data_IF_438429956977
#
_entry.id   IF_438429956977
#
_cell.length_a   1.000
_cell.length_b   1.000
_cell.length_c   1.000
_cell.angle_alpha   90.00
_cell.angle_beta   90.00
_cell.angle_gamma   90.00
#
_symmetry.space_group_name_H-M   'P 1'
#
loop_
_entity.id
_entity.type
_entity.pdbx_description
1 polymer ?
#
# COMPACT_ATOMS: atom_id res chain seq x y z
N UNK A 1 42.56 3.84 -25.38
CA UNK A 1 43.37 4.32 -24.34
C UNK A 1 43.24 4.70 -23.38
N UNK A 2 43.67 4.78 -22.13
CA UNK A 2 42.99 4.87 -20.59
C UNK A 2 43.80 6.13 -20.28
N UNK A 3 43.04 6.75 -19.30
CA UNK A 3 43.81 8.29 -18.82
C UNK A 3 44.31 6.88 -16.83
N UNK A 4 45.01 8.55 -16.50
CA UNK A 4 45.76 7.42 -15.31
C UNK A 4 44.54 7.01 -14.15
N UNK A 5 43.77 6.31 -14.56
CA UNK A 5 42.72 5.70 -13.37
C UNK A 5 43.79 4.66 -12.53
N UNK A 6 43.82 5.21 -11.42
CA UNK A 6 44.17 4.11 -10.10
C UNK A 6 43.80 2.61 -10.52
N UNK A 7 42.36 2.58 -10.83
CA UNK A 7 41.28 1.87 -11.02
C UNK A 7 42.10 0.80 -12.07
N UNK A 8 42.97 1.40 -13.32
CA UNK A 8 43.26 0.51 -14.35
C UNK A 8 44.91 0.37 -14.47
N UNK A 9 45.30 1.53 -13.84
CA UNK A 9 46.74 1.53 -13.93
C UNK A 9 47.00 1.11 -12.44
N UNK A 10 47.72 0.08 -11.99
CA UNK A 10 48.48 0.41 -10.90
C UNK A 10 49.05 1.35 -10.62
N UNK A 11 50.67 1.34 -11.72
CA UNK A 11 51.77 1.68 -11.48
C UNK A 11 52.25 1.69 -13.43
N UNK A 12 53.01 2.89 -13.33
CA UNK A 12 53.23 3.82 -14.90
C UNK A 12 55.16 3.47 -15.39
N UNK A 13 54.81 2.40 -16.01
CA UNK A 13 56.16 2.75 -16.46
C UNK A 13 57.15 1.47 -15.47
N UNK A 14 56.84 0.60 -14.70
CA UNK A 14 56.88 -0.03 -14.09
C UNK A 14 58.10 -1.42 -14.18
N UNK A 15 57.86 -1.70 -15.56
CA UNK A 15 58.86 -2.40 -16.46
C UNK A 15 59.60 -2.06 -17.61
N UNK A 16 59.22 -0.92 -17.79
CA UNK A 16 60.24 -0.40 -19.13
C UNK A 16 59.15 1.32 -19.71
N UNK A 17 60.01 1.91 -20.34
CA UNK A 17 58.93 3.28 -20.91
C UNK A 17 58.42 2.92 -21.80
N UNK A 18 56.54 3.11 -21.74
CA UNK A 18 55.20 2.46 -22.21
C UNK A 18 55.05 1.27 -21.62
N UNK A 19 55.42 0.80 -20.29
CA UNK A 19 55.24 -0.64 -19.63
C UNK A 19 54.57 -0.79 -18.49
N UNK A 20 53.26 -0.55 -18.49
CA UNK A 20 52.37 0.10 -17.09
C UNK A 20 51.84 -1.09 -16.64
N UNK A 21 52.01 -1.61 -15.37
CA UNK A 21 51.64 -2.23 -14.56
C UNK A 21 49.99 -2.13 -13.90
N UNK A 22 49.16 -2.95 -14.87
CA UNK A 22 47.86 -2.79 -15.05
C UNK A 22 47.12 -3.85 -14.53
N UNK A 23 45.54 -3.53 -13.71
CA UNK A 23 44.77 -3.84 -13.07
C UNK A 23 44.70 -5.68 -13.70
N UNK A 24 44.97 -6.97 -13.11
CA UNK A 24 44.75 -8.41 -13.58
C UNK A 24 43.78 -8.63 -14.27
N UNK A 25 42.71 -7.78 -13.56
CA UNK A 25 41.08 -7.79 -14.46
C UNK A 25 40.48 -7.06 -15.73
N UNK A 26 41.50 -6.08 -15.67
CA UNK A 26 41.47 -5.42 -17.36
C UNK A 26 42.39 -5.68 -17.64
N UNK A 27 43.11 -6.46 -17.41
CA UNK A 27 44.19 -7.38 -18.16
C UNK A 27 43.43 -8.42 -18.99
N UNK A 28 42.57 -9.23 -18.07
CA UNK A 28 42.14 -10.60 -18.82
C UNK A 28 40.82 -10.03 -19.22
N UNK A 29 40.48 -8.75 -19.31
CA UNK A 29 39.28 -8.57 -19.77
C UNK A 29 39.54 -8.04 -21.02
N UNK A 30 41.07 -7.75 -21.39
CA UNK A 30 41.24 -6.96 -22.85
C UNK A 30 42.34 -8.15 -23.74
N UNK A 31 42.72 -8.85 -23.21
CA UNK A 31 42.90 -10.71 -23.85
C UNK A 31 41.21 -11.27 -24.46
N UNK A 32 40.49 -11.29 -23.61
CA UNK A 32 38.64 -11.71 -23.69
C UNK A 32 38.15 -10.85 -24.63
N UNK A 33 38.59 -9.92 -24.98
CA UNK A 33 37.89 -8.87 -26.07
C UNK A 33 38.79 -8.59 -26.91
N UNK A 34 39.69 -9.13 -27.19
CA UNK A 34 40.81 -8.49 -27.85
C UNK A 34 41.58 -7.40 -28.24
N UNK A 35 41.23 -6.77 -26.88
CA UNK A 35 41.50 -5.67 -27.64
C UNK A 35 43.25 -4.71 -26.60
N UNK A 36 44.24 -4.00 -27.48
CA UNK A 36 45.47 -3.50 -26.92
C UNK A 36 44.69 -2.52 -26.03
N UNK A 37 45.30 -2.32 -24.49
CA UNK A 37 45.47 -1.30 -23.61
C UNK A 37 46.83 -0.24 -24.31
N UNK A 38 46.51 0.96 -24.22
CA UNK A 38 47.24 1.68 -24.22
C UNK A 38 47.40 3.22 -23.51
N UNK A 39 47.98 3.64 -22.45
CA UNK A 39 48.06 4.67 -21.24
C UNK A 39 47.92 5.66 -22.19
N UNK A 40 47.50 6.91 -21.53
CA UNK A 40 47.74 8.55 -22.24
C UNK A 40 48.90 8.89 -21.90
N UNK A 41 49.59 9.55 -22.40
CA UNK A 41 51.07 9.86 -22.28
C UNK A 41 51.00 11.45 -21.49
N UNK A 42 51.73 11.82 -19.97
CA UNK A 42 51.00 12.19 -19.01
C UNK A 42 51.36 13.86 -19.55
N UNK A 43 50.69 15.00 -19.38
CA UNK A 43 50.67 16.25 -19.92
C UNK A 43 50.30 16.44 -21.39
N UNK A 44 50.08 15.63 -21.83
CA UNK A 44 49.25 15.87 -22.57
C UNK A 44 48.06 15.29 -23.27
N UNK A 45 47.01 16.26 -22.73
CA UNK A 45 45.95 16.67 -22.74
C UNK A 45 45.05 16.48 -24.47
N UNK A 46 45.60 16.36 -25.51
CA UNK A 46 45.43 16.40 -26.77
C UNK A 46 44.95 14.91 -26.74
N UNK A 47 45.74 13.86 -26.54
CA UNK A 47 45.48 12.26 -26.39
C UNK A 47 44.38 11.82 -25.72
N UNK A 48 43.79 12.85 -24.87
CA UNK A 48 42.89 12.53 -23.59
C UNK A 48 41.83 12.42 -24.49
N UNK A 49 41.21 11.37 -24.39
CA UNK A 49 39.56 11.79 -25.38
C UNK A 49 38.79 12.44 -24.36
N UNK A 50 38.22 13.34 -25.35
CA UNK A 50 37.75 14.45 -24.91
C UNK A 50 36.24 14.42 -24.50
N UNK A 51 35.48 13.35 -23.46
CA UNK A 51 34.49 12.86 -22.90
C UNK A 51 33.93 14.53 -22.40
N UNK A 52 35.02 15.20 -21.63
CA UNK A 52 34.44 16.20 -20.71
C UNK A 52 33.66 17.48 -21.94
N UNK A 53 34.02 17.26 -22.71
CA UNK A 53 33.46 18.28 -24.10
C UNK A 53 32.06 17.41 -24.27
N UNK A 54 31.99 16.34 -24.23
CA UNK A 54 30.34 16.04 -24.64
C UNK A 54 29.58 16.67 -23.40
N UNK A 55 29.84 16.19 -22.08
CA UNK A 55 28.83 16.34 -20.90
C UNK A 55 28.79 17.94 -20.82
N UNK A 56 29.22 18.92 -21.31
CA UNK A 56 29.33 20.33 -21.26
C UNK A 56 28.00 20.41 -22.50
N UNK A 57 28.36 19.97 -23.63
CA UNK A 57 27.39 19.83 -24.94
C UNK A 57 26.12 19.76 -23.67
N UNK A 58 26.07 18.69 -23.70
CA UNK A 58 24.32 18.02 -23.23
C UNK A 58 24.14 18.64 -22.25
N UNK A 59 24.80 19.43 -21.37
CA UNK A 59 24.47 20.53 -20.39
C UNK A 59 23.65 21.50 -20.64
N UNK A 60 24.86 22.38 -21.71
CA UNK A 60 24.39 23.58 -22.57
C UNK A 60 22.80 23.57 -23.30
N UNK A 61 23.23 22.36 -24.59
CA UNK A 61 22.23 22.15 -25.20
C UNK A 61 21.03 21.54 -25.33
N UNK A 62 20.92 20.31 -24.14
CA UNK A 62 19.59 19.88 -23.90
C UNK A 62 19.25 20.11 -22.75
N UNK A 63 19.87 19.92 -21.56
CA UNK A 63 19.64 20.17 -19.73
C UNK A 63 18.80 21.71 -19.61
N UNK A 64 19.95 22.87 -20.17
CA UNK A 64 19.54 24.21 -20.00
C UNK A 64 18.36 24.76 -20.73
N UNK A 65 18.06 24.41 -22.36
CA UNK A 65 16.82 24.71 -22.67
C UNK A 65 15.49 23.89 -22.46
N UNK A 66 15.87 22.83 -22.03
CA UNK A 66 14.59 21.77 -21.69
C UNK A 66 14.04 21.73 -19.96
N UNK A 67 14.99 22.62 -19.35
CA UNK A 67 14.61 22.90 -17.83
C UNK A 67 13.86 24.35 -18.10
N UNK A 68 14.09 25.29 -18.80
CA UNK A 68 13.65 26.81 -19.06
C UNK A 68 12.65 26.59 -19.82
N UNK A 69 12.18 26.02 -20.55
CA UNK A 69 11.00 25.20 -21.50
C UNK A 69 9.80 24.52 -20.22
N UNK A 70 10.58 23.58 -19.48
CA UNK A 70 9.56 23.00 -18.36
C UNK A 70 9.24 23.91 -17.22
N UNK A 71 9.78 24.83 -16.97
CA UNK A 71 9.55 26.27 -16.38
C UNK A 71 8.63 27.26 -16.61
N UNK A 72 8.68 27.52 -17.95
CA UNK A 72 7.58 27.64 -18.54
C UNK A 72 6.40 27.30 -18.46
N UNK A 73 6.29 26.13 -17.85
CA UNK A 73 4.83 25.34 -18.16
C UNK A 73 5.01 24.94 -16.69
N UNK A 74 4.92 25.78 -15.75
CA UNK A 74 5.22 25.16 -14.25
C UNK A 74 5.72 23.67 -14.04
N UNK A 75 6.72 23.31 -14.66
CA UNK A 75 6.74 22.28 -14.39
C UNK A 75 8.49 22.04 -14.30
N UNK A 76 8.59 20.90 -13.44
CA UNK A 76 10.27 20.38 -13.07
C UNK A 76 10.97 19.55 -13.69
N UNK A 77 12.02 19.82 -14.19
CA UNK A 77 12.88 18.52 -14.84
C UNK A 77 13.33 17.58 -14.02
N UNK A 78 12.55 16.55 -14.37
CA UNK A 78 12.61 14.47 -14.21
C UNK A 78 13.72 13.77 -14.27
N UNK A 79 13.80 12.87 -14.07
CA UNK A 79 14.83 11.88 -15.07
C UNK A 79 14.03 11.26 -15.96
N UNK A 80 13.24 11.00 -15.76
CA UNK A 80 11.99 10.29 -16.61
C UNK A 80 11.87 11.25 -17.90
N UNK A 81 11.14 13.02 -18.06
CA UNK A 81 11.13 13.58 -19.07
C UNK A 81 12.53 13.67 -19.27
N UNK A 82 13.81 13.80 -18.72
CA UNK A 82 14.79 13.62 -19.34
C UNK A 82 15.32 12.74 -20.61
N UNK A 83 15.27 11.47 -19.63
CA UNK A 83 15.06 9.93 -20.64
C UNK A 83 14.30 10.35 -22.11
N UNK A 84 12.89 10.59 -21.74
CA UNK A 84 12.08 10.73 -22.84
C UNK A 84 12.44 11.73 -24.18
N UNK A 85 12.83 12.70 -23.52
CA UNK A 85 13.07 13.81 -24.44
C UNK A 85 14.40 13.77 -25.41
N UNK A 86 15.54 13.03 -24.33
CA UNK A 86 16.90 13.21 -24.80
C UNK A 86 17.15 12.21 -26.39
N UNK A 87 16.04 11.27 -26.76
CA UNK A 87 16.36 10.74 -27.66
C UNK A 87 15.80 11.38 -29.10
N UNK A 88 14.87 11.74 -29.25
CA UNK A 88 14.53 13.08 -29.69
C UNK A 88 15.14 13.87 -30.45
N UNK A 89 15.76 14.60 -29.39
CA UNK A 89 17.02 15.30 -29.28
C UNK A 89 18.19 15.08 -29.80
N UNK A 90 19.17 13.84 -29.65
CA UNK A 90 19.57 13.01 -30.19
C UNK A 90 19.63 12.93 -31.41
N UNK A 91 18.28 12.49 -32.18
CA UNK A 91 18.21 12.73 -33.09
C UNK A 91 18.33 13.49 -34.25
N UNK A 92 17.71 14.58 -33.58
CA UNK A 92 17.46 15.82 -34.85
C UNK A 92 18.46 16.87 -34.27
N UNK A 93 19.13 16.68 -32.98
CA UNK A 93 20.22 17.93 -33.04
C UNK A 93 21.52 17.54 -32.72
N UNK A 94 21.91 16.50 -32.35
CA UNK A 94 23.00 16.50 -31.63
C UNK A 94 24.03 15.60 -32.70
N UNK A 95 23.18 14.40 -33.07
CA UNK A 95 23.52 13.76 -34.08
C UNK A 95 23.50 14.05 -35.99
N UNK A 96 23.25 15.50 -35.71
CA UNK A 96 22.26 15.92 -37.26
C UNK A 96 23.93 17.51 -37.14
N UNK A 97 24.64 18.00 -35.90
CA UNK A 97 25.46 18.54 -36.09
C UNK A 97 26.72 18.29 -36.65
N UNK A 98 27.17 19.84 -37.43
CA UNK A 98 28.80 18.99 -37.66
C UNK A 98 29.44 19.15 -36.33
N UNK A 99 30.56 18.60 -36.17
CA UNK A 99 31.18 17.84 -35.17
C UNK A 99 32.95 18.81 -35.31
N UNK A 100 32.99 19.62 -34.29
CA UNK A 100 33.98 20.30 -34.22
C UNK A 100 35.53 19.57 -34.80
N UNK A 101 35.76 18.41 -34.17
CA UNK A 101 36.85 17.62 -34.68
C UNK A 101 36.66 16.54 -35.68
N UNK A 102 35.75 16.52 -36.31
CA UNK A 102 35.59 15.52 -37.28
C UNK A 102 35.18 15.97 -38.29
N UNK A 103 34.39 17.21 -38.30
CA UNK A 103 34.49 18.11 -39.85
C UNK A 103 32.74 16.96 -40.55
N UNK A 104 32.42 16.61 -39.92
CA UNK A 104 31.29 15.07 -40.08
C UNK A 104 29.83 15.22 -38.99
N UNK A 105 29.11 14.98 -40.17
CA UNK A 105 27.71 14.68 -38.70
C UNK A 105 28.13 13.92 -38.23
N UNK A 106 27.65 13.30 -36.97
CA UNK A 106 28.27 11.73 -35.95
C UNK A 106 27.29 11.00 -36.25
N UNK A 107 26.31 11.02 -36.82
CA UNK A 107 24.90 10.47 -37.62
C UNK A 107 25.55 9.47 -38.68
N UNK A 108 26.37 10.37 -39.77
CA UNK A 108 26.90 9.59 -41.31
C UNK A 108 28.39 8.79 -40.74
N UNK A 109 28.72 9.44 -39.75
CA UNK A 109 30.39 8.71 -39.50
C UNK A 109 29.95 8.04 -38.59
N UNK A 110 29.23 7.37 -37.69
CA UNK A 110 28.31 6.52 -37.42
C UNK A 110 28.22 4.85 -38.30
N UNK A 111 27.44 5.49 -39.05
CA UNK A 111 27.34 4.49 -40.58
C UNK A 111 28.18 4.32 -41.34
N UNK A 112 28.89 4.90 -40.64
CA UNK A 112 30.40 4.40 -41.41
C UNK A 112 31.35 3.26 -40.80
N UNK A 113 31.58 4.00 -39.74
CA UNK A 113 32.06 3.65 -38.88
C UNK A 113 31.83 1.98 -38.12
N UNK A 114 30.00 1.86 -38.10
CA UNK A 114 29.72 0.40 -37.38
C UNK A 114 30.05 -0.59 -38.34
N UNK A 115 30.23 -0.06 -39.92
CA UNK A 115 30.88 -1.63 -40.82
C UNK A 115 32.28 -2.09 -40.39
N UNK A 116 33.32 -1.32 -39.73
CA UNK A 116 34.03 -1.49 -39.31
C UNK A 116 34.22 -1.92 -37.91
N UNK A 117 32.99 -1.71 -37.39
CA UNK A 117 33.05 -2.62 -36.20
C UNK A 117 33.15 -4.20 -35.58
N UNK A 118 34.20 -4.70 -35.02
CA UNK A 118 33.96 -6.11 -34.47
C UNK A 118 32.61 -6.40 -33.56
N UNK A 119 32.13 -7.86 -33.74
CA UNK A 119 31.07 -7.99 -32.58
C UNK A 119 31.83 -8.02 -31.85
N UNK A 120 31.26 -8.49 -30.26
CA UNK A 120 31.68 -8.66 -29.25
C UNK A 120 31.92 -10.39 -29.29
N UNK A 121 32.73 -10.67 -28.79
CA UNK A 121 33.80 -12.22 -28.18
C UNK A 121 32.64 -12.81 -28.11
N UNK A 122 31.74 -13.84 -27.81
CA UNK A 122 31.10 -14.78 -27.45
C UNK A 122 31.52 -15.03 -25.89
N UNK A 123 30.87 -14.27 -25.35
CA UNK A 123 31.13 -14.85 -23.62
C UNK A 123 30.98 -16.17 -23.50
N UNK A 124 32.18 -16.78 -22.99
CA UNK A 124 31.76 -18.07 -22.27
C UNK A 124 31.12 -17.96 -20.60
N UNK A 125 30.03 -17.09 -20.68
CA UNK A 125 29.23 -17.45 -19.53
C UNK A 125 29.84 -18.18 -18.45
N UNK A 126 30.72 -18.05 -17.44
CA UNK A 126 30.74 -18.70 -16.26
C UNK A 126 29.91 -17.75 -15.29
N UNK A 127 28.59 -18.53 -14.69
CA UNK A 127 27.55 -18.00 -14.15
C UNK A 127 28.04 -17.04 -12.90
N UNK A 128 27.76 -15.70 -12.67
CA UNK A 128 28.35 -15.16 -11.96
C UNK A 128 26.08 -14.56 -11.42
N UNK A 129 25.92 -14.99 -9.67
CA UNK A 129 24.78 -14.66 -9.76
C UNK A 129 24.24 -13.31 -9.70
N UNK A 130 22.80 -13.14 -10.89
CA UNK A 130 22.77 -11.69 -11.25
C UNK A 130 21.83 -10.94 -9.77
N UNK A 131 22.64 -9.98 -9.67
CA UNK A 131 21.84 -8.90 -8.75
C UNK A 131 21.62 -7.90 -9.68
N UNK A 132 20.45 -7.65 -9.86
CA UNK A 132 19.64 -6.30 -10.23
C UNK A 132 20.15 -5.62 -11.77
N UNK A 133 20.32 -5.91 -12.53
CA UNK A 133 19.96 -5.17 -13.75
C UNK A 133 18.86 -4.59 -14.96
N UNK A 134 18.41 -3.87 -14.95
CA UNK A 134 17.44 -3.87 -15.83
C UNK A 134 18.08 -3.90 -17.43
N UNK A 135 17.11 -5.00 -17.76
CA UNK A 135 17.00 -5.15 -19.28
C UNK A 135 16.54 -3.74 -19.84
N UNK A 136 17.08 -3.02 -20.40
CA UNK A 136 15.95 -2.00 -21.55
C UNK A 136 16.85 -2.96 -23.16
N UNK A 137 15.57 -3.34 -23.59
CA UNK A 137 15.99 -3.79 -25.03
C UNK A 137 16.44 -2.59 -26.31
N UNK A 138 17.82 -2.58 -26.99
CA UNK A 138 18.23 -2.00 -27.49
C UNK A 138 17.17 -2.76 -29.19
N UNK A 139 16.09 -1.26 -29.30
CA UNK A 139 15.89 -0.83 -30.50
C UNK A 139 16.70 -1.00 -31.94
N UNK A 140 16.65 -1.55 -33.06
CA UNK A 140 17.69 -1.12 -34.21
C UNK A 140 17.02 0.00 -35.24
N UNK A 141 17.50 1.10 -36.02
CA UNK A 141 16.58 1.76 -36.24
C UNK A 141 15.74 1.29 -37.34
N UNK A 142 14.65 2.06 -37.27
CA UNK A 142 13.39 1.57 -38.65
C UNK A 142 13.96 2.07 -40.00
N UNK A 143 14.64 1.34 -40.78
CA UNK A 143 14.42 1.77 -42.61
C UNK A 143 12.97 1.44 -42.65
N UNK A 144 12.44 2.73 -43.08
CA UNK A 144 11.08 2.78 -43.63
C UNK A 144 11.84 2.99 -45.54
N UNK A 145 11.80 1.69 -45.96
CA UNK A 145 11.39 1.72 -47.15
C UNK A 145 10.05 1.16 -47.34
N UNK A 146 9.13 1.89 -48.02
CA UNK A 146 8.00 1.93 -48.33
C UNK A 146 7.45 0.53 -49.32
N UNK A 147 6.80 -0.54 -48.98
CA UNK A 147 6.59 -2.01 -49.11
C UNK A 147 5.44 -2.23 -48.30
N UNK A 148 3.93 -1.88 -49.38
CA UNK A 148 2.49 -2.27 -49.58
C UNK A 148 2.36 -3.62 -48.73
N UNK A 149 1.94 -4.20 -47.74
CA UNK A 149 1.33 -4.84 -47.72
C UNK A 149 0.43 -5.36 -46.68
N UNK A 150 -0.84 -4.65 -46.32
CA UNK A 150 -2.08 -5.02 -46.00
C UNK A 150 -2.44 -6.03 -44.44
N UNK A 151 -1.15 -6.96 -44.64
CA UNK A 151 -1.41 -7.91 -44.05
C UNK A 151 -0.01 -8.39 -42.58
N UNK A 152 0.84 -7.05 -42.46
CA UNK A 152 1.92 -6.99 -41.45
C UNK A 152 1.09 -6.03 -40.06
N UNK A 153 0.17 -5.26 -40.70
CA UNK A 153 -0.16 -4.46 -39.75
C UNK A 153 -0.94 -5.61 -38.44
N UNK A 154 -1.26 -6.46 -39.13
CA UNK A 154 -2.08 -7.62 -37.83
C UNK A 154 -1.02 -8.47 -37.02
N UNK A 155 0.22 -7.92 -37.06
CA UNK A 155 0.81 -8.64 -36.38
C UNK A 155 1.78 -7.63 -35.95
N UNK A 156 2.43 -6.52 -35.99
CA UNK A 156 3.30 -5.72 -35.27
C UNK A 156 1.97 -5.37 -33.79
N UNK A 157 0.54 -4.90 -34.55
CA UNK A 157 -0.55 -4.53 -33.41
C UNK A 157 -0.46 -5.42 -32.39
N UNK A 158 -0.60 -7.06 -32.54
CA UNK A 158 -0.65 -7.63 -31.32
C UNK A 158 0.38 -7.90 -30.26
N UNK A 159 1.90 -7.83 -31.06
CA UNK A 159 3.24 -7.68 -30.07
C UNK A 159 3.66 -6.63 -29.23
N UNK A 160 2.70 -4.89 -30.02
CA UNK A 160 2.84 -4.48 -29.17
C UNK A 160 1.80 -4.56 -27.99
N UNK A 161 0.77 -4.53 -28.38
CA UNK A 161 -0.34 -4.31 -27.36
C UNK A 161 0.18 -5.15 -26.01
N UNK A 162 0.89 -6.55 -26.48
CA UNK A 162 0.82 -7.24 -25.56
C UNK A 162 2.43 -7.01 -24.56
N UNK A 163 3.63 -5.57 -25.38
CA UNK A 163 4.23 -5.23 -24.67
C UNK A 163 3.38 -4.26 -23.62
N UNK A 164 3.06 -3.62 -24.36
CA UNK A 164 2.12 -2.52 -23.25
C UNK A 164 1.50 -2.88 -22.31
N UNK A 165 0.47 -4.40 -22.25
CA UNK A 165 0.10 -5.02 -21.32
C UNK A 165 1.03 -5.41 -19.97
N UNK A 166 2.08 -5.98 -20.34
CA UNK A 166 2.74 -6.70 -19.39
C UNK A 166 3.86 -5.10 -18.46
N UNK A 167 4.26 -3.95 -19.54
CA UNK A 167 4.41 -2.90 -18.76
C UNK A 167 3.37 -2.11 -17.84
N UNK A 168 2.19 -2.88 -17.88
CA UNK A 168 1.08 -1.92 -17.60
C UNK A 168 1.12 -2.49 -16.19
N UNK A 169 1.08 -4.23 -16.01
CA UNK A 169 0.91 -5.04 -15.18
C UNK A 169 2.36 -4.89 -14.37
N UNK A 170 3.53 -4.82 -14.91
CA UNK A 170 4.94 -4.81 -14.11
C UNK A 170 4.44 -2.87 -13.35
N UNK A 171 4.42 -2.08 -13.65
CA UNK A 171 3.96 -0.79 -13.18
C UNK A 171 3.25 -0.67 -11.89
N UNK A 172 2.08 -1.14 -12.50
CA UNK A 172 0.79 -1.71 -11.45
C UNK A 172 1.71 -2.67 -10.23
N UNK A 173 2.16 -3.47 -10.27
CA UNK A 173 3.06 -4.38 -9.51
C UNK A 173 4.25 -3.57 -8.49
N UNK A 174 4.69 -3.23 -8.98
CA UNK A 174 5.49 -1.71 -8.25
C UNK A 174 4.93 -0.87 -7.38
N UNK A 175 3.85 -0.25 -7.78
CA UNK A 175 3.06 0.65 -7.28
C UNK A 175 1.84 0.29 -6.48
N UNK A 176 1.61 -1.21 -6.14
CA UNK A 176 1.28 -1.97 -5.36
C UNK A 176 -0.28 -1.81 -5.62
N UNK A 177 -0.75 -1.75 -7.42
CA UNK A 177 -1.99 -1.91 -7.55
C UNK A 177 -2.32 -3.19 -8.27
N UNK A 178 -3.55 -3.47 -7.04
CA UNK A 178 -3.86 -5.28 -7.12
C UNK A 178 -4.50 -5.02 -8.27
N UNK A 179 -5.69 -4.54 -8.48
CA UNK A 179 -7.25 -4.40 -8.86
C UNK A 179 -6.84 -3.95 -10.57
N UNK A 180 -5.92 -2.99 -10.87
CA UNK A 180 -6.12 -2.37 -12.24
C UNK A 180 -5.39 -3.39 -13.37
N UNK A 181 -4.37 -4.90 -12.46
CA UNK A 181 -4.36 -5.40 -13.78
C UNK A 181 -5.42 -6.36 -14.20
N UNK A 182 -6.41 -6.35 -13.55
CA UNK A 182 -7.37 -7.10 -13.62
C UNK A 182 -8.97 -6.96 -14.54
N UNK A 183 -8.74 -5.33 -14.52
CA UNK A 183 -9.72 -4.55 -14.71
C UNK A 183 -9.75 -3.69 -16.21
N UNK A 184 -8.62 -3.35 -16.15
CA UNK A 184 -7.69 -2.37 -17.35
C UNK A 184 -8.49 -2.92 -18.71
N UNK A 185 -7.95 -3.78 -19.27
CA UNK A 185 -8.06 -4.32 -20.57
C UNK A 185 -10.03 -4.60 -20.74
N UNK A 186 -10.87 -4.68 -19.81
CA UNK A 186 -12.02 -4.94 -20.24
C UNK A 186 -12.56 -3.05 -20.29
N UNK A 187 -11.86 -2.30 -19.29
CA UNK A 187 -12.33 -0.98 -19.56
C UNK A 187 -11.75 -0.49 -20.62
N UNK A 188 -10.44 -0.64 -21.18
CA UNK A 188 -9.69 -0.37 -22.78
C UNK A 188 -10.81 -0.62 -23.87
N UNK A 189 -11.05 -1.55 -23.51
CA UNK A 189 -12.00 -2.29 -24.93
C UNK A 189 -13.42 -1.09 -24.93
N UNK A 190 -13.67 -0.27 -24.32
CA UNK A 190 -14.80 0.34 -24.39
C UNK A 190 -14.93 1.31 -24.67
N UNK A 191 -13.11 1.99 -24.90
CA UNK A 191 -12.51 3.20 -24.91
C UNK A 191 -12.70 4.16 -26.44
N UNK A 192 -13.09 4.29 -27.14
CA UNK A 192 -13.55 5.41 -28.44
C UNK A 192 -14.35 6.00 -28.02
N UNK A 193 -14.32 7.42 -28.01
CA UNK A 193 -13.06 8.39 -28.65
C UNK A 193 -12.18 9.07 -27.55
N UNK A 194 -11.62 9.97 -27.40
CA UNK A 194 -10.48 10.54 -26.22
C UNK A 194 -11.53 11.23 -25.21
N UNK A 195 -13.00 11.56 -25.03
CA UNK A 195 -13.74 11.87 -23.97
C UNK A 195 -13.59 11.03 -22.88
N UNK A 196 -13.58 9.56 -23.29
CA UNK A 196 -13.72 8.28 -22.49
C UNK A 196 -12.59 7.70 -22.40
N UNK A 197 -11.40 8.47 -22.05
CA UNK A 197 -10.38 8.10 -21.49
C UNK A 197 -10.01 8.42 -20.02
N UNK A 198 -10.40 9.90 -20.23
CA UNK A 198 -10.39 10.65 -18.67
C UNK A 198 -11.58 9.12 -17.57
N UNK A 199 -12.46 9.34 -18.22
CA UNK A 199 -13.81 8.12 -17.80
C UNK A 199 -13.11 6.97 -17.41
N UNK A 200 -12.37 6.48 -18.52
CA UNK A 200 -12.01 4.91 -17.85
C UNK A 200 -10.75 5.01 -17.32
N UNK A 201 -9.71 6.31 -16.45
CA UNK A 201 -9.07 5.98 -15.84
C UNK A 201 -9.62 6.30 -14.38
N UNK A 202 -10.75 7.00 -14.40
CA UNK A 202 -10.89 7.61 -13.10
C UNK A 202 -12.04 5.98 -12.22
N UNK A 203 -12.44 5.34 -13.54
CA UNK A 203 -13.08 3.91 -13.40
C UNK A 203 -12.01 3.07 -12.89
N UNK A 204 -10.79 2.96 -13.29
CA UNK A 204 -9.84 2.17 -12.81
C UNK A 204 -9.24 2.51 -11.49
N UNK A 205 -9.08 4.40 -11.45
CA UNK A 205 -8.40 4.55 -10.03
C UNK A 205 -9.43 4.10 -8.86
N UNK A 206 -10.94 4.26 -8.81
CA UNK A 206 -12.54 4.04 -8.40
C UNK A 206 -12.17 2.64 -8.09
N UNK A 207 -12.09 1.54 -9.11
CA UNK A 207 -11.71 -0.04 -8.79
C UNK A 207 -10.69 -0.10 -8.10
N UNK A 208 -9.74 0.16 -8.25
CA UNK A 208 -8.40 -0.04 -7.23
C UNK A 208 -8.80 0.88 -5.56
N UNK A 209 -9.49 1.74 -5.49
CA UNK A 209 -9.27 2.10 -4.69
C UNK A 209 -10.76 1.33 -3.39
N UNK A 210 -11.93 0.80 -4.42
CA UNK A 210 -12.38 0.46 -3.60
C UNK A 210 -11.72 -0.84 -3.13
N UNK A 211 -11.23 -1.44 -4.19
CA UNK A 211 -10.46 -3.32 -3.85
C UNK A 211 -9.81 -3.06 -2.63
N UNK A 212 -8.54 -1.58 -2.76
CA UNK A 212 -7.89 -1.57 -1.04
C UNK A 212 -9.16 -1.01 0.23
N UNK A 213 -9.89 -0.65 -0.09
CA UNK A 213 -10.90 -0.22 1.05
C UNK A 213 -11.55 -1.58 1.41
N UNK A 214 -12.12 -2.43 0.65
CA UNK A 214 -12.67 -3.77 0.99
C UNK A 214 -11.38 -4.84 1.45
N UNK A 215 -10.25 -4.62 1.03
CA UNK A 215 -8.90 -5.38 1.75
C UNK A 215 -9.16 -4.89 2.63
N UNK A 216 -9.25 -3.35 3.14
CA UNK A 216 -9.04 -2.89 4.68
C UNK A 216 -10.49 -3.65 5.54
N UNK A 217 -11.56 -3.35 5.00
CA UNK A 217 -12.78 -3.83 6.01
C UNK A 217 -12.43 -5.43 6.10
N UNK A 218 -12.66 -5.97 5.24
CA UNK A 218 -12.21 -7.49 5.47
C UNK A 218 -10.97 -7.74 6.42
N UNK A 219 -10.05 -7.13 6.79
CA UNK A 219 -8.56 -7.74 7.76
C UNK A 219 -9.61 -6.72 8.63
N UNK A 220 -10.01 -5.80 9.03
CA UNK A 220 -10.68 -5.03 10.48
C UNK A 220 -11.66 -5.93 10.72
N UNK A 221 -12.51 -6.37 10.03
CA UNK A 221 -13.66 -7.36 10.70
C UNK A 221 -13.31 -9.01 10.97
N UNK A 222 -11.90 -9.32 10.19
CA UNK A 222 -11.30 -10.37 11.35
C UNK A 222 -10.69 -9.72 12.24
N UNK A 223 -9.90 -8.85 12.43
CA UNK A 223 -9.41 -8.43 13.60
C UNK A 223 -10.16 -8.07 14.78
N UNK A 224 -11.70 -7.68 14.47
CA UNK A 224 -12.71 -7.10 15.47
C UNK A 224 -13.05 -8.47 16.42
N UNK A 225 -13.06 -9.62 15.72
CA UNK A 225 -13.39 -10.75 16.21
C UNK A 225 -14.90 -11.22 16.59
N UNK A 226 -15.80 -10.69 15.77
CA UNK A 226 -16.99 -10.56 15.90
C UNK A 226 -17.63 -12.44 15.64
N UNK A 227 -18.16 -12.56 17.02
CA UNK A 227 -18.60 -14.10 17.52
C UNK A 227 -20.19 -14.63 15.65
N UNK A 228 -20.72 -13.78 15.31
CA UNK A 228 -21.58 -13.85 14.09
C UNK A 228 -21.64 -12.44 13.26
N UNK A 229 -21.94 -12.72 12.06
CA UNK A 229 -22.30 -11.99 11.32
C UNK A 229 -23.66 -11.32 11.54
N UNK A 230 -24.05 -10.24 12.11
CA UNK A 230 -25.03 -9.70 12.94
C UNK A 230 -25.59 -8.15 11.95
N UNK A 231 -26.27 -8.09 11.24
CA UNK A 231 -26.48 -6.40 10.51
C UNK A 231 -27.58 -5.74 11.04
N UNK A 232 -27.41 -4.42 10.98
CA UNK A 232 -28.45 -3.95 11.94
C UNK A 232 -29.96 -3.71 10.83
N UNK A 233 -29.77 -4.13 9.67
CA UNK A 233 -30.87 -4.21 8.76
C UNK A 233 -31.83 -5.97 9.12
N UNK A 234 -31.21 -6.48 9.72
CA UNK A 234 -32.00 -7.85 10.06
C UNK A 234 -32.88 -8.06 11.41
N UNK A 235 -32.32 -6.77 11.86
CA UNK A 235 -32.92 -6.14 13.67
C UNK A 235 -33.98 -6.36 13.69
N UNK A 236 -35.71 -7.32 13.69
CA UNK A 236 -36.43 -7.27 13.87
C UNK A 236 -37.19 -5.82 15.16
N UNK A 237 -37.16 -4.79 14.61
CA UNK A 237 -37.98 -3.77 15.48
C UNK A 237 -39.44 -3.69 15.88
N UNK A 238 -40.11 -4.85 15.67
CA UNK A 238 -41.18 -4.72 15.82
C UNK A 238 -41.72 -6.05 17.23
N UNK A 239 -40.60 -6.72 17.33
CA UNK A 239 -40.06 -7.85 18.05
C UNK A 239 -39.08 -6.88 19.64
N UNK A 240 -38.16 -6.26 19.41
CA UNK A 240 -37.69 -5.56 20.84
C UNK A 240 -38.94 -4.17 20.86
N UNK A 241 -39.15 -4.42 21.83
CA UNK A 241 -39.95 -3.27 22.56
C UNK A 241 -38.66 -2.04 23.35
N UNK A 242 -38.62 -1.13 23.56
CA UNK A 242 -37.96 -0.10 24.65
C UNK A 242 -37.63 0.81 23.70
N UNK A 243 -36.64 0.47 22.54
CA UNK A 243 -35.82 1.41 21.85
C UNK A 243 -36.90 1.56 20.58
N UNK A 244 -36.62 3.47 20.06
CA UNK A 244 -37.33 4.13 19.10
C UNK A 244 -35.99 3.51 17.52
N UNK A 245 -36.40 3.08 16.83
CA UNK A 245 -36.22 2.64 15.75
C UNK A 245 -35.03 4.28 15.12
N UNK A 246 -35.25 5.20 14.99
CA UNK A 246 -34.77 6.69 15.02
C UNK A 246 -33.92 6.87 16.02
N UNK A 247 -33.46 6.33 17.46
CA UNK A 247 -32.02 6.61 18.54
C UNK A 247 -31.43 5.43 17.36
N UNK A 248 -31.79 4.11 17.59
CA UNK A 248 -30.43 3.28 16.50
C UNK A 248 -30.08 3.32 15.16
N UNK A 249 -31.18 4.67 14.57
CA UNK A 249 -30.86 4.66 13.10
C UNK A 249 -29.69 6.23 13.49
N UNK A 250 -29.83 7.10 14.36
CA UNK A 250 -28.93 7.74 14.90
C UNK A 250 -27.36 7.35 15.20
N UNK A 251 -27.36 6.62 16.41
CA UNK A 251 -26.99 5.45 16.43
C UNK A 251 -25.42 4.75 15.08
N UNK A 252 -26.06 4.25 14.29
CA UNK A 252 -25.65 3.99 12.97
C UNK A 252 -24.88 4.89 12.17
N UNK A 253 -25.14 5.99 12.45
CA UNK A 253 -24.53 7.11 11.72
C UNK A 253 -22.46 7.49 11.98
N UNK A 254 -22.86 6.58 13.40
CA UNK A 254 -21.38 6.59 13.93
C UNK A 254 -20.61 7.77 14.74
N UNK A 255 -21.32 9.37 15.10
CA UNK A 255 -21.07 10.07 15.45
C UNK A 255 -21.04 9.85 16.78
N UNK A 256 -21.14 9.11 17.41
CA UNK A 256 -20.88 9.06 18.80
C UNK A 256 -19.59 8.61 18.92
N UNK A 257 -18.81 7.61 17.93
CA UNK A 257 -17.64 7.44 18.02
C UNK A 257 -16.60 8.79 17.99
N UNK A 258 -16.88 9.67 17.42
CA UNK A 258 -16.23 10.58 16.93
C UNK A 258 -16.14 11.57 18.30
N UNK A 259 -17.18 11.49 18.88
CA UNK A 259 -17.54 12.63 20.38
C UNK A 259 -16.86 11.24 21.63
N UNK A 260 -16.26 10.37 21.50
CA UNK A 260 -16.05 9.32 22.59
C UNK A 260 -16.85 9.29 23.44
N UNK A 261 -18.34 9.32 23.02
CA UNK A 261 -19.95 8.82 23.85
C UNK A 261 -19.31 7.21 23.76
N UNK A 262 -20.31 6.64 25.17
CA UNK A 262 -20.46 5.65 25.32
C UNK A 262 -21.83 4.42 24.96
N UNK A 263 -21.89 3.81 24.44
CA UNK A 263 -23.58 3.02 24.59
C UNK A 263 -23.65 2.14 25.59
N UNK A 264 -24.91 2.39 26.08
CA UNK A 264 -25.07 1.04 26.93
C UNK A 264 -26.46 0.45 26.66
N UNK A 265 -26.32 -1.05 26.27
CA UNK A 265 -27.61 -1.79 26.41
C UNK A 265 -28.39 -2.52 27.12
N UNK A 266 -29.20 -2.26 27.97
CA UNK A 266 -29.75 -3.69 28.76
C UNK A 266 -31.02 -3.76 28.52
N UNK A 267 -31.31 -4.94 29.46
CA UNK A 267 -32.48 -6.01 28.96
C UNK A 267 -32.12 -6.95 29.44
N UNK A 268 -33.32 -8.18 28.97
CA UNK A 268 -33.34 -9.45 29.51
C UNK A 268 -32.53 -9.92 28.44
N UNK A 269 -32.26 -11.76 28.81
CA UNK A 269 -31.40 -12.42 27.79
C UNK A 269 -32.41 -12.50 26.68
N UNK A 270 -32.01 -12.44 25.37
CA UNK A 270 -32.48 -13.18 24.27
C UNK A 270 -33.05 -12.06 23.35
N UNK A 271 -32.87 -10.55 24.49
CA UNK A 271 -33.53 -9.56 23.17
C UNK A 271 -32.70 -8.75 22.29
N UNK A 272 -31.96 -9.03 22.07
CA UNK A 272 -31.06 -9.04 20.76
C UNK A 272 -29.84 -7.46 21.44
N UNK A 273 -29.73 -7.40 22.15
CA UNK A 273 -28.53 -6.28 22.81
C UNK A 273 -27.37 -6.68 21.77
N UNK A 274 -26.79 -8.30 22.41
CA UNK A 274 -25.74 -8.26 21.00
C UNK A 274 -25.70 -8.11 19.90
N UNK A 275 -26.73 -8.25 19.55
CA UNK A 275 -27.39 -8.48 17.96
C UNK A 275 -27.01 -6.89 17.50
N UNK A 276 -27.55 -5.94 18.09
CA UNK A 276 -27.42 -4.51 17.99
C UNK A 276 -25.94 -3.92 18.59
N UNK A 277 -25.26 -4.28 19.23
CA UNK A 277 -23.44 -4.32 19.39
C UNK A 277 -23.04 -4.82 18.34
N UNK A 278 -23.14 -5.93 17.91
CA UNK A 278 -22.70 -6.35 16.79
C UNK A 278 -23.01 -5.41 15.45
N UNK A 279 -23.94 -5.48 14.86
CA UNK A 279 -24.52 -4.58 14.12
C UNK A 279 -23.90 -3.00 14.09
N UNK A 280 -23.64 -2.15 15.47
CA UNK A 280 -23.10 -0.66 15.51
C UNK A 280 -21.35 -1.39 14.90
N UNK A 281 -20.95 -2.68 15.51
CA UNK A 281 -19.81 -2.56 15.16
C UNK A 281 -19.26 -2.92 13.87
N UNK A 282 -20.20 -3.42 12.67
CA UNK A 282 -20.42 -4.12 11.71
C UNK A 282 -20.02 -2.66 10.56
N UNK A 283 -21.04 -1.78 11.21
CA UNK A 283 -20.74 -0.54 10.35
C UNK A 283 -19.62 0.42 10.72
N UNK A 284 -19.19 -0.14 12.17
CA UNK A 284 -17.95 0.85 11.85
C UNK A 284 -16.90 0.06 11.63
N UNK A 285 -17.13 -0.89 11.42
CA UNK A 285 -15.43 -1.68 10.38
C UNK A 285 -16.01 -0.86 9.08
N UNK A 286 -17.16 -0.88 8.66
CA UNK A 286 -17.83 -0.70 7.02
C UNK A 286 -17.20 0.90 6.90
N UNK A 287 -17.08 1.51 8.01
CA UNK A 287 -16.90 3.08 8.25
C UNK A 287 -14.93 3.15 8.00
N UNK A 288 -14.45 1.77 8.17
CA UNK A 288 -13.22 1.57 8.24
C UNK A 288 -11.78 1.92 9.71
N UNK A 289 -13.27 1.97 10.94
CA UNK A 289 -12.52 2.42 12.31
C UNK A 289 -12.59 0.97 12.90
N UNK A 290 -11.35 0.80 13.67
CA UNK A 290 -10.53 -0.32 14.04
C UNK A 290 -11.78 -0.25 15.56
N UNK A 291 -12.16 -1.58 15.52
CA UNK A 291 -13.13 -2.34 16.34
C UNK A 291 -12.37 -3.68 16.64
N UNK A 292 -13.05 -3.99 18.16
CA UNK A 292 -12.69 -5.16 18.83
C UNK A 292 -13.95 -5.82 19.63
N UNK A 293 -14.22 -6.41 19.63
CA UNK A 293 -15.51 -7.59 20.08
C UNK A 293 -14.54 -8.43 21.14
N UNK A 294 -15.33 -8.71 22.33
CA UNK A 294 -14.68 -9.47 23.21
C UNK A 294 -15.84 -9.95 24.52
N UNK A 295 -16.00 -10.57 24.68
CA UNK A 295 -17.13 -11.03 26.21
C UNK A 295 -16.40 -10.56 27.37
N UNK A 296 -17.20 -10.11 28.49
CA UNK A 296 -16.89 -9.52 29.71
C UNK A 296 -15.58 -10.28 30.60
N UNK A 297 -16.25 -11.94 29.87
CA UNK A 297 -15.62 -12.94 30.95
C UNK A 297 -13.90 -13.32 30.09
N UNK A 298 -13.94 -12.94 29.05
CA UNK A 298 -12.57 -13.03 28.13
C UNK A 298 -11.69 -12.02 28.03
N UNK A 299 -12.27 -11.07 28.66
CA UNK A 299 -11.60 -9.86 28.44
C UNK A 299 -10.71 -9.59 30.07
N UNK A 300 -11.57 -10.24 31.07
CA UNK A 300 -11.07 -10.72 32.67
C UNK A 300 -9.79 -11.15 32.25
N UNK A 301 -10.09 -12.78 31.52
CA UNK A 301 -9.40 -13.55 31.86
C UNK A 301 -7.74 -13.66 30.78
N UNK A 302 -7.97 -12.32 29.63
CA UNK A 302 -7.09 -12.07 29.25
C UNK A 302 -6.45 -10.47 29.99
N UNK A 303 -7.06 -9.70 30.61
CA UNK A 303 -6.38 -9.02 31.72
C UNK A 303 -5.35 -9.79 33.02
N UNK A 304 -6.46 -10.37 33.34
CA UNK A 304 -5.44 -11.41 34.31
C UNK A 304 -4.28 -12.11 33.96
N UNK A 305 -4.32 -12.84 32.94
CA UNK A 305 -3.28 -13.18 32.31
C UNK A 305 -1.74 -12.40 32.24
N UNK A 306 -2.34 -11.25 31.15
CA UNK A 306 -1.28 -9.92 30.90
C UNK A 306 -0.44 -9.68 32.29
N UNK A 307 -1.41 -9.25 33.33
CA UNK A 307 -0.51 -9.18 34.68
C UNK A 307 0.00 -10.42 35.33
N UNK A 308 -0.23 -11.66 35.33
CA UNK A 308 0.09 -12.04 35.62
C UNK A 308 1.98 -12.05 34.51
N UNK A 309 1.77 -12.25 33.69
CA UNK A 309 2.62 -12.09 32.82
C UNK A 309 3.68 -10.83 32.27
N UNK A 310 3.38 -9.47 33.60
CA UNK A 310 3.84 -8.48 33.29
C UNK A 310 3.94 -7.64 31.87
N UNK A 311 3.01 -8.01 31.67
CA UNK A 311 2.44 -7.61 29.82
C UNK A 311 1.40 -6.53 29.69
N UNK A 312 0.67 -6.50 30.87
CA UNK A 312 -0.61 -5.59 31.47
C UNK A 312 -0.76 -4.40 30.42
N UNK A 313 0.37 -3.49 30.50
CA UNK A 313 0.30 -1.92 30.12
C UNK A 313 0.37 -2.26 28.37
N UNK A 314 1.55 -3.15 28.08
CA UNK A 314 1.37 -3.75 26.52
C UNK A 314 -0.35 -4.03 25.99
N UNK A 315 -0.98 -5.02 26.72
CA UNK A 315 -2.14 -5.63 26.52
C UNK A 315 -3.07 -3.96 26.24
N UNK A 316 -2.87 -3.50 27.63
CA UNK A 316 -4.17 -2.23 27.33
C UNK A 316 -3.92 -1.06 26.50
N UNK A 317 -2.83 -1.09 26.22
CA UNK A 317 -2.37 -0.30 24.89
C UNK A 317 -2.84 -0.57 23.03
N UNK A 318 -2.58 -2.00 23.09
CA UNK A 318 -3.18 -2.96 22.16
C UNK A 318 -4.78 -2.97 21.73
N UNK A 319 -4.70 -3.85 22.55
CA UNK A 319 -6.51 -4.43 22.90
C UNK A 319 -7.56 -3.37 23.49
N UNK A 320 -6.84 -2.53 24.11
CA UNK A 320 -8.26 -1.75 25.22
C UNK A 320 -7.98 -0.43 24.13
N UNK A 321 -6.98 0.22 24.19
CA UNK A 321 -6.51 1.33 23.40
C UNK A 321 -6.32 1.68 22.07
N UNK A 322 -6.06 0.94 21.28
CA UNK A 322 -5.98 1.19 19.66
C UNK A 322 -7.06 0.75 18.89
N UNK A 323 -8.07 -0.07 19.53
CA UNK A 323 -9.50 -0.05 18.38
C UNK A 323 -10.49 0.92 19.32
N UNK A 324 -10.81 2.48 17.82
CA UNK A 324 -11.82 3.56 18.25
C UNK A 324 -13.08 3.06 19.02
N UNK A 325 -13.28 2.20 18.41
CA UNK A 325 -14.80 1.27 19.41
C UNK A 325 -14.32 -0.11 19.75
N UNK A 326 -14.87 -0.30 21.19
CA UNK A 326 -14.59 -1.70 22.29
C UNK A 326 -15.85 -1.63 22.61
N UNK A 327 -16.76 -3.12 21.91
CA UNK A 327 -17.54 -3.85 22.79
C UNK A 327 -17.27 -4.86 23.15
N UNK A 328 -17.83 -4.72 24.44
CA UNK A 328 -17.78 -5.84 26.10
C UNK A 328 -19.42 -6.21 25.98
N UNK A 329 -19.10 -7.34 25.98
CA UNK A 329 -20.37 -8.45 25.44
C UNK A 329 -20.84 -8.97 26.97
N UNK A 330 -22.07 -9.01 27.58
CA UNK A 330 -22.30 -10.03 28.64
C UNK A 330 -22.33 -9.94 30.12
N UNK A 331 -21.82 -8.38 30.03
CA UNK A 331 -21.81 -8.19 31.65
C UNK A 331 -22.87 -8.73 32.85
N UNK A 332 -22.64 -9.06 33.50
CA UNK A 332 -23.62 -9.54 34.68
C UNK A 332 -23.79 -10.81 34.82
N UNK A 333 -23.22 -11.80 33.67
CA UNK A 333 -23.53 -12.93 33.68
C UNK A 333 -22.82 -13.66 34.88
N UNK A 334 -21.30 -13.60 35.20
CA UNK A 334 -20.43 -14.00 36.09
C UNK A 334 -19.71 -13.04 36.87
N UNK A 335 -20.04 -13.32 38.77
CA UNK A 335 -19.46 -12.23 39.17
C UNK A 335 -17.94 -12.27 39.28
N UNK A 336 -17.64 -11.17 38.85
CA UNK A 336 -16.02 -10.91 39.02
C UNK A 336 -15.60 -10.34 39.98
N UNK A 337 -14.06 -11.56 40.55
CA UNK A 337 -13.35 -11.05 41.98
C UNK A 337 -12.70 -10.11 41.67
N UNK A 338 -12.53 -9.02 42.91
CA UNK A 338 -11.72 -7.99 43.43
C UNK A 338 -10.83 -7.61 42.55
N UNK A 339 -9.81 -8.03 41.99
CA UNK A 339 -8.44 -8.26 40.94
C UNK A 339 -8.87 -7.61 39.84
N UNK A 340 -10.38 -8.61 38.74
CA UNK A 340 -10.91 -8.33 37.78
C UNK A 340 -11.35 -7.34 38.06
N UNK A 341 -12.59 -6.98 38.74
CA UNK A 341 -13.27 -5.25 38.62
C UNK A 341 -12.31 -4.37 38.81
N UNK A 342 -11.02 -4.33 39.44
CA UNK A 342 -10.11 -3.35 39.23
C UNK A 342 -9.55 -3.47 37.69
N UNK A 343 -9.37 -4.27 37.46
CA UNK A 343 -9.10 -4.51 35.83
C UNK A 343 -9.94 -3.43 35.36
N UNK A 344 -10.74 -4.00 34.65
CA UNK A 344 -12.32 -3.70 34.38
C UNK A 344 -12.13 -2.30 34.39
N UNK A 345 -12.31 -1.61 36.00
CA UNK A 345 -12.22 -0.53 36.17
C UNK A 345 -10.96 0.53 35.37
N UNK A 346 -9.49 -0.05 35.40
CA UNK A 346 -8.35 0.32 34.58
C UNK A 346 -8.84 0.57 33.17
N UNK A 347 -9.69 -0.71 32.62
CA UNK A 347 -10.14 -0.73 31.06
C UNK A 347 -10.88 0.57 30.89
N UNK A 348 -12.21 1.00 31.82
CA UNK A 348 -13.00 2.16 31.84
C UNK A 348 -12.20 3.58 32.14
N UNK A 349 -11.48 3.78 32.51
CA UNK A 349 -10.69 4.82 33.16
C UNK A 349 -9.93 5.56 32.00
N UNK A 350 -9.27 3.94 31.46
CA UNK A 350 -8.38 4.94 30.24
C UNK A 350 -9.09 5.46 28.94
N UNK A 351 -10.99 4.63 28.85
CA UNK A 351 -11.30 4.68 27.64
C UNK A 351 -12.04 6.04 27.73
N UNK A 352 -12.32 6.58 28.95
CA UNK A 352 -13.10 7.64 29.46
C UNK A 352 -12.53 8.83 28.79
N UNK A 353 -13.34 9.39 27.96
CA UNK A 353 -12.98 10.71 26.84
C UNK A 353 -12.05 10.37 25.90
N UNK A 354 -11.69 9.23 25.47
CA UNK A 354 -10.63 8.54 24.74
C UNK A 354 -10.89 7.43 23.74
N UNK A 355 -11.65 7.39 23.94
CA UNK A 355 -12.73 5.88 22.99
C UNK A 355 -13.99 5.84 23.59
N UNK A 356 -14.72 5.34 22.57
CA UNK A 356 -15.81 4.44 23.02
C UNK A 356 -16.14 3.35 23.05
N UNK A 357 -16.89 2.77 24.35
CA UNK A 357 -17.36 1.10 24.80
C UNK A 357 -19.06 1.40 23.95
N UNK A 358 -19.11 0.08 23.92
CA UNK A 358 -20.46 -0.18 23.87
C UNK A 358 -20.50 -1.82 24.64
N UNK A 359 -21.15 -1.15 25.40
CA UNK A 359 -21.24 -2.63 26.74
C UNK A 359 -23.01 -2.89 26.60
N UNK A 360 -23.29 -4.50 26.64
CA UNK A 360 -23.83 -5.30 26.94
C UNK A 360 -24.18 -5.42 27.95
N UNK A 361 -25.62 -5.89 28.99
CA UNK A 361 -25.84 -6.21 30.38
C UNK A 361 -27.03 -6.35 30.52
N UNK A 362 -27.48 -7.96 31.05
CA UNK A 362 -28.51 -7.87 31.25
C UNK A 362 -28.96 -8.08 32.99
N UNK A 363 -27.98 -7.16 33.62
CA UNK A 363 -28.29 -6.71 35.05
C UNK A 363 -28.87 -5.16 34.52
N UNK A 364 -29.71 -4.65 35.79
CA UNK A 364 -29.97 -3.33 35.82
C UNK A 364 -28.70 -2.50 36.58
N UNK A 365 -28.39 -1.49 36.64
CA UNK A 365 -27.40 -0.46 37.03
C UNK A 365 -27.26 -0.63 38.64
N UNK A 366 -28.15 -1.05 39.25
CA UNK A 366 -28.03 -1.06 41.00
C UNK A 366 -27.61 -2.76 41.08
N UNK A 367 -27.62 -4.04 40.45
CA UNK A 367 -27.52 -4.84 40.90
C UNK A 367 -25.74 -5.00 39.88
N UNK A 368 -25.28 -4.13 39.44
CA UNK A 368 -23.68 -4.19 39.07
C UNK A 368 -23.11 -4.26 40.46
N UNK A 369 -23.14 -4.09 41.74
CA UNK A 369 -22.21 -3.86 42.45
C UNK A 369 -22.14 -5.37 42.85
N UNK A 370 -23.01 -6.29 42.72
CA UNK A 370 -22.90 -8.02 43.06
C UNK A 370 -22.08 -8.77 41.42
N UNK A 371 -22.51 -7.70 40.69
CA UNK A 371 -21.27 -8.64 39.64
C UNK A 371 -19.93 -8.05 39.73
N UNK A 372 -19.40 -6.68 40.57
CA UNK A 372 -18.15 -6.47 40.29
C UNK A 372 -18.15 -6.41 41.89
N UNK A 373 -17.67 -7.66 42.40
CA UNK A 373 -17.04 -8.29 44.29
C UNK A 373 -17.61 -7.27 44.99
N UNK A 374 -19.02 -6.89 44.97
CA UNK A 374 -20.09 -6.66 46.01
C UNK A 374 -19.66 -5.00 46.74
N UNK A 375 -17.99 -4.69 45.61
CA UNK A 375 -17.55 -3.05 46.24
C UNK A 375 -18.46 -2.33 45.07
N UNK A 376 -19.83 -1.60 46.20
CA UNK A 376 -20.40 -0.83 45.72
C UNK A 376 -19.87 0.76 45.44
N UNK A 377 -18.29 1.54 46.17
CA UNK A 377 -17.84 2.30 46.01
C UNK A 377 -16.60 2.19 44.55
N UNK A 378 -15.91 1.34 44.12
CA UNK A 378 -15.32 0.83 43.12
C UNK A 378 -16.58 1.37 41.66
N UNK A 379 -17.69 0.41 42.04
CA UNK A 379 -18.89 0.26 41.01
C UNK A 379 -19.26 1.27 40.65
N UNK A 380 -19.49 2.54 41.56
CA UNK A 380 -20.62 3.47 41.58
C UNK A 380 -19.15 4.60 40.77
N UNK A 381 -17.60 4.76 41.45
CA UNK A 381 -16.59 5.52 40.50
C UNK A 381 -16.62 5.03 39.16
N UNK A 382 -16.81 3.29 38.67
CA UNK A 382 -17.01 3.37 37.49
C UNK A 382 -18.32 3.73 36.26
N UNK A 383 -18.84 3.41 37.29
CA UNK A 383 -20.82 4.28 37.00
C UNK A 383 -20.86 5.13 36.31
N UNK A 384 -20.21 6.19 37.05
CA UNK A 384 -19.99 7.50 37.08
C UNK A 384 -19.38 8.26 35.69
N UNK A 385 -17.96 7.49 35.45
CA UNK A 385 -17.40 7.67 34.25
C UNK A 385 -18.01 7.11 32.87
N UNK A 386 -18.60 6.38 33.32
CA UNK A 386 -19.04 5.07 32.21
C UNK A 386 -20.40 5.74 31.58
N UNK A 387 -21.24 6.65 32.36
CA UNK A 387 -22.72 6.96 31.67
C UNK A 387 -22.16 8.87 32.11
N UNK A 388 -20.91 8.94 32.31
CA UNK A 388 -21.12 10.88 31.81
C UNK A 388 -21.37 11.02 30.46
N UNK A 389 -20.79 10.50 29.16
CA UNK A 389 -20.92 10.68 28.09
C UNK A 389 -21.46 8.76 27.54
N UNK A 390 -22.88 9.29 27.96
CA UNK A 390 -23.33 7.69 26.98
C UNK A 390 -24.62 7.46 26.47
N UNK A 391 -25.27 6.63 25.92
CA UNK A 391 -26.41 7.00 25.25
C UNK A 391 -26.92 4.74 25.89
N UNK A 392 -28.08 5.42 26.88
CA UNK A 392 -28.36 4.21 27.33
C UNK A 392 -29.34 4.26 26.55
N UNK A 393 -29.65 2.34 26.38
CA UNK A 393 -31.13 1.80 25.75
C UNK A 393 -30.94 0.89 26.38
N UNK A 394 -32.20 0.56 26.84
CA UNK A 394 -32.95 0.01 27.35
C UNK A 394 -33.98 -1.07 26.34
N UNK A 395 -33.78 -2.39 26.99
CA UNK A 395 -34.14 -3.11 25.81
C UNK A 395 -35.10 -3.60 26.58
N UNK A 396 -36.69 -4.30 26.35
CA UNK A 396 -37.89 -5.07 26.73
C UNK A 396 -38.38 -5.82 25.96
N UNK A 397 -38.80 -7.34 26.41
CA UNK A 397 -39.67 -8.04 25.49
C UNK A 397 -39.48 -9.71 25.95
N UNK A 398 -39.95 -10.68 24.88
CA UNK A 398 -39.96 -11.89 24.89
C UNK A 398 -38.19 -12.22 24.37
N UNK A 399 -37.86 -13.62 24.36
CA UNK A 399 -36.25 -14.10 23.97
C UNK A 399 -36.56 -14.08 22.92
N UNK A 400 -35.89 -13.58 22.07
CA UNK A 400 -36.16 -14.27 20.16
C UNK A 400 -35.42 -15.24 19.98
N UNK A 401 -34.63 -16.02 20.94
CA UNK A 401 -33.92 -17.68 21.06
C UNK A 401 -35.04 -18.20 21.27
N UNK A 402 -36.23 -18.32 21.98
CA UNK A 402 -37.49 -18.51 22.39
C UNK A 402 -38.17 -18.60 20.99
N UNK A 403 -38.47 -17.74 20.50
CA UNK A 403 -39.22 -17.87 19.26
C UNK A 403 -38.77 -18.77 17.59
N UNK A 404 -37.48 -18.56 17.76
CA UNK A 404 -37.03 -19.90 16.79
C UNK A 404 -37.10 -21.45 17.42
N UNK A 405 -36.77 -21.35 18.44
CA UNK A 405 -37.15 -22.58 18.80
C UNK A 405 -38.90 -23.18 19.15
N UNK A 406 -39.66 -22.41 19.34
CA UNK A 406 -41.31 -22.71 19.07
C UNK A 406 -41.41 -22.62 17.58
N UNK A 407 -40.78 -22.44 16.59
CA UNK A 407 -40.81 -22.29 15.08
C UNK A 407 -40.70 -23.75 14.49
N UNK A 408 -39.43 -24.15 15.41
CA UNK A 408 -38.61 -25.09 15.05
C UNK A 408 -39.45 -26.53 15.40
N UNK A 409 -40.56 -26.20 16.44
CA UNK A 409 -41.11 -27.32 17.34
C UNK A 409 -40.34 -27.75 18.56
N UNK A 410 -39.94 -27.31 18.95
CA UNK A 410 -38.73 -28.00 20.07
C UNK A 410 -39.36 -27.52 21.64
N UNK A 411 -40.07 -26.62 21.33
CA UNK A 411 -41.35 -26.07 22.98
C UNK A 411 -42.69 -26.06 21.96
N UNK A 412 -43.52 -26.99 22.82
CA UNK A 412 -44.75 -27.17 22.98
C UNK A 412 -45.38 -26.39 24.01
N UNK A 413 -46.62 -25.24 23.84
CA UNK A 413 -46.78 -24.33 24.48
C UNK A 413 -46.85 -24.10 25.83
#
# INVERSE_FOLDING_TARGET
MCDNAKSLIIERDAYAEGDHKLHVEMLQMSKDYGFKLKACKPYRAKTKGKVERFNHYLKNSFIVPLNTDLRAHNLELDIEIANAKVGPWLQRVAHQRIHGTTLEKPADRLAKEVKSLLPLPARVCQSIPQTNTLNIPIVPPLNLSVCNTQSAYTKHYWEVNMLLHEQIEHLCESLKLNSIPTHWSSLAENALPKTKLRRVLLSLLKCEQQQRDERTRNLLSRMAGFPAHKELNTFDFKFATGIPKQHIQELSALTFIERNENVVLLGPSGVGKTHLAIGLGLKAVQAKKKTRFTTAAELMLQLSTAKRQNKLKQYLSRSVMAPKLLIIDEIGYLPFGREEANLFFNVIAKRYEHGSVILTSNLSFGQWPSAFADDATLTAAMLDRLLHHSHVLQLSGESYRLKDKRRSGAITE
#
